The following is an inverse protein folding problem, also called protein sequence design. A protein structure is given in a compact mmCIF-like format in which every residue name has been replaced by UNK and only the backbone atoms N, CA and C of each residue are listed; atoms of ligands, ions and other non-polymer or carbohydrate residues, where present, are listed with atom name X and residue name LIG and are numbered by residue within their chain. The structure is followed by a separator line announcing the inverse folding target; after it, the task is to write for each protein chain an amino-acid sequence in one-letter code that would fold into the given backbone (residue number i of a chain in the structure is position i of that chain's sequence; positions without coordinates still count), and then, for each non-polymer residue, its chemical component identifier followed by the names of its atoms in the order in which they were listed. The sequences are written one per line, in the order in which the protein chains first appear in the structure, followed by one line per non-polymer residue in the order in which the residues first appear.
data_IF_271499891262
#
_entry.id   IF_271499891262
#
_cell.length_a   1.000
_cell.length_b   1.000
_cell.length_c   1.000
_cell.angle_alpha   90.00
_cell.angle_beta   90.00
_cell.angle_gamma   90.00
#
_symmetry.space_group_name_H-M   'P 1'
#
loop_
_entity.id
_entity.type
_entity.pdbx_description
1 polymer ?
#
# COMPACT_ATOMS: atom_id res chain seq x y z
N UNK A 1 -6.98 15.40 5.37
CA UNK A 1 -6.52 14.73 4.38
C UNK A 1 -8.10 13.82 4.15
N UNK A 2 -8.93 13.81 3.16
CA UNK A 2 -10.09 13.09 3.05
C UNK A 2 -9.62 11.50 3.14
N UNK A 3 -10.96 10.77 3.10
CA UNK A 3 -10.69 9.68 2.93
C UNK A 3 -10.51 9.37 2.19
N UNK A 4 -10.82 9.53 0.74
CA UNK A 4 -10.76 8.96 -0.81
C UNK A 4 -8.74 9.16 -1.12
N UNK A 5 -8.17 10.31 -0.31
CA UNK A 5 -7.01 10.32 -0.69
C UNK A 5 -6.33 9.54 0.25
N UNK A 6 -6.60 8.92 1.38
CA UNK A 6 -6.27 8.28 2.55
C UNK A 6 -6.54 6.54 2.23
N UNK A 7 -6.93 6.55 1.15
CA UNK A 7 -7.40 4.90 0.80
C UNK A 7 -6.49 5.03 -0.36
N UNK A 8 -6.47 6.20 -1.58
CA UNK A 8 -5.19 5.90 -2.39
C UNK A 8 -3.90 5.88 -1.96
N UNK A 9 -3.35 6.45 -0.72
CA UNK A 9 -2.51 6.03 -0.46
C UNK A 9 -1.88 4.93 0.38
N UNK A 10 -2.91 4.69 0.63
CA UNK A 10 -3.52 3.17 1.05
C UNK A 10 -2.61 1.89 -0.07
N UNK A 11 -3.35 2.03 -0.96
CA UNK A 11 -3.36 1.37 -2.40
C UNK A 11 -1.84 1.68 -3.08
N UNK A 12 -1.17 3.15 -2.97
CA UNK A 12 -0.21 3.57 -3.45
C UNK A 12 1.39 2.53 -2.95
N UNK A 13 1.08 2.70 -1.41
CA UNK A 13 1.84 2.04 -0.50
C UNK A 13 2.07 0.25 -0.67
N UNK A 14 0.91 -0.09 -0.78
CA UNK A 14 0.59 -1.33 -1.01
C UNK A 14 1.18 -1.70 -2.47
N UNK A 15 1.37 -1.23 -3.51
CA UNK A 15 1.51 -0.94 -5.04
C UNK A 15 2.96 -1.25 -5.17
N UNK A 16 3.51 -0.30 -4.29
CA UNK A 16 5.08 0.00 -4.45
C UNK A 16 5.55 -1.35 -3.68
N UNK A 17 4.91 -1.80 -2.64
CA UNK A 17 5.96 -2.90 -1.64
C UNK A 17 5.75 -4.48 -2.95
N UNK A 18 4.42 -4.74 -3.16
CA UNK A 18 4.36 -5.41 -4.95
C UNK A 18 5.28 -5.79 -5.84
N UNK A 19 5.64 -4.01 -6.26
CA UNK A 19 6.38 -3.74 -7.50
C UNK A 19 8.07 -4.19 -6.16
N UNK A 20 8.12 -3.95 -5.49
CA UNK A 20 9.65 -4.30 -5.01
C UNK A 20 9.37 -5.95 -4.95
N UNK A 21 8.66 -6.40 -4.36
CA UNK A 21 8.39 -7.47 -4.41
C UNK A 21 8.80 -8.28 -5.83
N UNK A 22 7.97 -7.78 -6.77
CA UNK A 22 7.87 -8.34 -7.92
C UNK A 22 9.27 -8.03 -8.53
N UNK A 23 9.94 -7.47 -8.65
CA UNK A 23 11.45 -6.91 -9.21
C UNK A 23 12.59 -7.80 -8.10
N UNK A 24 12.18 -8.14 -6.76
CA UNK A 24 13.46 -9.29 -6.24
C UNK A 24 12.92 -10.24 -6.92
N UNK A 25 11.99 -10.89 -6.91
CA UNK A 25 11.47 -12.27 -7.65
C UNK A 25 12.20 -12.49 -9.20
N UNK A 26 11.78 -11.96 -9.78
CA UNK A 26 12.37 -11.15 -11.11
C UNK A 26 13.81 -11.54 -11.10
N UNK A 27 14.78 -10.91 -10.20
CA UNK A 27 16.33 -10.21 -10.01
C UNK A 27 17.00 -12.33 -10.01
N UNK A 28 16.27 -13.07 -9.04
CA UNK A 28 16.66 -14.37 -9.12
C UNK A 28 16.06 -15.39 -9.91
N UNK A 29 15.43 -14.75 -11.39
CA UNK A 29 14.82 -15.74 -12.28
C UNK A 29 13.42 -16.36 -11.83
N UNK A 30 13.16 -16.22 -10.97
CA UNK A 30 11.66 -16.29 -10.51
C UNK A 30 10.25 -16.14 -11.32
N UNK A 31 9.49 -16.46 -12.00
CA UNK A 31 8.89 -15.89 -12.92
C UNK A 31 6.89 -15.55 -12.04
N UNK A 32 6.97 -15.91 -10.66
CA UNK A 32 6.17 -15.06 -9.94
C UNK A 32 6.32 -13.74 -9.39
N UNK A 33 7.40 -12.64 -9.81
CA UNK A 33 7.09 -11.99 -9.95
C UNK A 33 6.83 -10.83 -11.01
N UNK A 34 6.44 -11.70 -11.91
CA UNK A 34 5.68 -10.70 -13.35
C UNK A 34 4.18 -10.89 -12.40
N UNK A 35 3.60 -11.81 -11.52
CA UNK A 35 2.29 -11.75 -10.97
C UNK A 35 2.18 -10.64 -10.19
N UNK A 36 3.41 -10.80 -9.26
CA UNK A 36 3.21 -9.45 -8.33
C UNK A 36 3.53 -8.29 -9.24
N UNK A 37 4.18 -7.76 -10.27
CA UNK A 37 4.19 -6.73 -10.91
C UNK A 37 2.64 -6.62 -11.05
N UNK A 38 1.51 -7.06 -11.82
CA UNK A 38 0.29 -7.37 -12.31
C UNK A 38 -0.46 -6.20 -11.22
N UNK A 39 -0.35 -7.44 -9.79
CA UNK A 39 -0.68 -6.66 -8.73
C UNK A 39 -0.48 -5.49 -8.18
N UNK A 40 0.88 -5.07 -8.08
CA UNK A 40 1.47 -3.78 -8.31
C UNK A 40 0.79 -2.58 -9.15
N UNK A 41 0.71 -2.68 -10.35
CA UNK A 41 -0.38 -2.29 -11.81
C UNK A 41 -1.17 -1.99 -11.08
N UNK A 42 -2.50 -3.39 -10.65
CA UNK A 42 -3.36 -2.57 -10.06
C UNK A 42 -3.98 -1.79 -8.97
N UNK A 43 -3.13 -2.14 -8.05
CA UNK A 43 -3.19 -1.37 -6.36
C UNK A 43 -3.04 0.23 -6.90
N UNK A 44 -1.73 0.71 -7.87
CA UNK A 44 -1.40 2.21 -8.51
C UNK A 44 -2.78 2.38 -9.22
N UNK A 45 -3.33 1.78 -10.03
CA UNK A 45 -4.67 2.16 -10.63
C UNK A 45 -5.78 2.43 -10.22
N UNK A 46 -5.87 1.77 -8.75
CA UNK A 46 -7.27 1.67 -7.57
C UNK A 46 -6.52 3.21 -6.84
N UNK A 47 -5.37 3.44 -6.59
CA UNK A 47 -4.98 4.28 -5.89
C UNK A 47 -5.33 5.68 -6.70
N UNK A 48 -5.16 5.32 -8.18
CA UNK A 48 -5.20 7.18 -8.57
C UNK A 48 -6.58 7.20 -8.91
N UNK A 49 -7.19 5.76 -9.14
CA UNK A 49 -8.87 5.87 -9.20
C UNK A 49 -9.68 6.93 -8.34
N UNK A 50 -9.01 5.93 -7.31
CA UNK A 50 -9.71 6.79 -5.58
C UNK A 50 -9.16 7.86 -5.42
N UNK A 51 -8.01 8.57 -5.74
CA UNK A 51 -7.95 9.81 -5.74
C UNK A 51 -8.34 10.74 -7.02
N UNK A 52 -8.85 10.29 -7.92
CA UNK A 52 -9.17 11.36 -8.80
C UNK A 52 -11.06 11.30 -9.14
N UNK A 53 -11.56 10.11 -8.16
CA UNK A 53 -12.78 10.08 -8.02
C UNK A 53 -13.35 9.91 -6.36
N UNK A 54 -13.37 11.08 -5.76
CA UNK A 54 -13.79 10.75 -4.01
C UNK A 54 -15.27 10.69 -4.16
N UNK A 55 -15.65 11.15 -4.97
CA UNK A 55 -17.80 11.29 -5.02
C UNK A 55 -17.62 9.73 -5.57
N UNK A 56 -16.94 8.36 -5.63
CA UNK A 56 -17.30 7.42 -5.32
C UNK A 56 -17.20 6.94 -4.39
N UNK A 57 -16.74 7.39 -3.27
CA UNK A 57 -16.22 6.52 -1.89
C UNK A 57 -17.48 7.30 -1.38
N UNK A 58 -18.02 6.56 -0.53
CA UNK A 58 -19.24 6.95 0.56
C UNK A 58 -18.39 7.90 1.61
N UNK A 59 -18.79 8.86 1.60
CA UNK A 59 -18.29 10.09 2.40
C UNK A 59 -16.44 10.41 2.33
N UNK A 60 -16.61 10.30 0.55
CA UNK A 60 -15.05 10.31 0.13
C UNK A 60 -14.47 11.58 0.21
N UNK A 61 -15.08 12.72 0.38
CA UNK A 61 -14.54 14.27 0.62
C UNK A 61 -14.51 14.11 2.15
N UNK A 62 -15.21 13.92 3.27
CA UNK A 62 -15.14 13.39 4.53
C UNK A 62 -13.84 13.67 4.48
N UNK A 63 -13.63 14.17 6.16
CA UNK A 63 -12.10 14.00 6.53
C UNK A 63 -12.09 12.81 7.28
N UNK A 64 -11.11 12.00 6.92
CA UNK A 64 -10.40 10.68 7.41
C UNK A 64 -10.94 10.86 8.97
N UNK A 65 -11.23 9.92 9.20
CA UNK A 65 -11.53 9.62 11.17
C UNK A 65 -10.36 9.59 11.79
N UNK A 66 -10.11 10.05 12.88
CA UNK A 66 -8.54 9.90 13.72
C UNK A 66 -8.39 8.41 14.37
N UNK A 67 -9.14 7.33 14.03
CA UNK A 67 -9.09 6.22 14.52
C UNK A 67 -8.60 5.41 13.50
N UNK A 68 -8.73 5.87 12.08
CA UNK A 68 -7.76 5.17 10.71
C UNK A 68 -6.56 5.27 10.97
N UNK A 69 -5.98 7.45 10.91
CA UNK A 69 -4.75 6.70 11.83
C UNK A 69 -3.99 6.16 12.83
N UNK A 70 -4.65 5.92 13.95
CA UNK A 70 -4.43 5.48 14.81
C UNK A 70 -3.74 3.95 14.22
N UNK A 71 -4.71 3.04 13.77
CA UNK A 71 -4.79 2.02 13.29
C UNK A 71 -3.46 1.55 12.36
N UNK A 72 -2.98 2.95 11.19
CA UNK A 72 -2.23 2.70 10.57
C UNK A 72 -1.08 3.25 11.27
N UNK A 73 -0.92 3.85 12.04
CA UNK A 73 0.44 4.39 12.74
C UNK A 73 0.79 3.11 13.46
N UNK A 74 -0.48 2.50 14.39
CA UNK A 74 -0.13 1.22 14.91
C UNK A 74 0.46 0.25 13.68
N UNK A 75 -0.23 -0.48 13.23
CA UNK A 75 0.61 -1.10 11.59
C UNK A 75 1.85 -0.72 11.09
N UNK A 76 2.19 0.41 10.86
CA UNK A 76 3.30 1.03 10.66
C UNK A 76 4.70 0.74 11.31
N UNK A 77 4.73 1.03 13.35
CA UNK A 77 5.15 0.53 14.34
C UNK A 77 5.51 -0.90 14.04
N UNK A 78 4.28 -1.61 13.70
CA UNK A 78 4.95 -3.50 13.71
C UNK A 78 5.41 -3.73 12.80
N UNK A 79 5.14 -3.22 11.79
CA UNK A 79 5.72 -3.23 10.36
C UNK A 79 7.80 -2.93 10.37
N UNK A 80 8.05 -1.62 11.16
CA UNK A 80 8.84 -1.24 11.30
C UNK A 80 9.81 -2.00 12.36
N UNK A 81 9.13 -2.37 13.78
CA UNK A 81 9.14 -3.42 14.53
C UNK A 81 10.00 -5.02 13.86
N UNK A 82 9.26 -5.49 13.25
CA UNK A 82 9.58 -6.62 12.46
C UNK A 82 10.58 -6.73 11.20
N UNK A 83 10.56 -5.58 10.23
CA UNK A 83 11.83 -5.15 9.78
C UNK A 83 13.10 -5.14 10.88
N UNK A 84 13.10 -4.54 12.12
CA UNK A 84 13.88 -4.53 12.85
C UNK A 84 14.81 -5.60 12.91
N UNK A 85 13.77 -6.23 13.32
CA UNK A 85 13.97 -8.01 14.07
C UNK A 85 14.44 -9.05 12.97
N UNK A 86 13.82 -8.87 11.88
CA UNK A 86 14.33 -9.59 10.61
C UNK A 86 16.00 -8.88 9.98
N UNK A 87 16.09 -7.60 10.08
CA UNK A 87 17.51 -7.14 10.06
C UNK A 87 18.69 -7.61 11.44
N UNK A 88 18.59 -7.91 12.17
CA UNK A 88 18.95 -8.23 13.66
C UNK A 88 18.88 -10.12 13.42
N UNK A 89 18.12 -10.77 12.88
CA UNK A 89 18.65 -11.95 13.15
C UNK A 89 18.66 -12.54 11.37
N UNK A 90 18.46 -11.74 10.59
CA UNK A 90 18.75 -12.29 9.62
C UNK A 90 20.02 -12.38 8.35
#
# INVERSE_FOLDING_TARGET
MRRASFIALGFAVVGVVHAGLGVSDLLVGDSTGYAFLGVSLADLLIAGFAYRHPEQYRSGSEPVPRRWYELAAFLAILLALALAVWLIVG
#
